data_IF_411211988869
#
_entry.id   IF_411211988869
#
_cell.length_a   1.000
_cell.length_b   1.000
_cell.length_c   1.000
_cell.angle_alpha   90.00
_cell.angle_beta   90.00
_cell.angle_gamma   90.00
#
_symmetry.space_group_name_H-M   'P 1'
#
loop_
_entity.id
_entity.type
_entity.pdbx_description
1 polymer ?
#
# COMPACT_ATOMS: atom_id res chain seq x y z
N UNK A 1 -17.03 12.74 0.74
CA UNK A 1 -16.74 12.37 1.73
C UNK A 1 -15.17 11.35 1.25
N UNK A 2 -13.99 12.44 0.78
CA UNK A 2 -12.61 11.72 1.37
C UNK A 2 -12.86 10.53 2.27
N UNK A 3 -13.05 9.04 2.11
CA UNK A 3 -12.62 8.10 2.55
C UNK A 3 -11.26 8.80 2.95
N UNK A 4 -10.22 8.31 3.94
CA UNK A 4 -8.90 8.69 4.33
C UNK A 4 -8.46 7.44 3.67
N UNK A 5 -7.64 7.24 3.13
CA UNK A 5 -7.18 6.14 1.75
C UNK A 5 -6.25 5.88 2.80
N UNK A 6 -5.54 4.47 3.20
CA UNK A 6 -4.08 3.68 3.67
C UNK A 6 -2.93 4.36 2.81
N UNK A 7 -3.32 5.01 1.43
CA UNK A 7 -1.94 5.69 0.81
C UNK A 7 -2.56 7.26 0.97
N UNK A 8 -3.37 7.92 1.77
CA UNK A 8 -3.19 9.47 2.09
C UNK A 8 -2.43 9.56 3.50
N UNK A 9 -2.60 8.58 4.26
CA UNK A 9 -1.79 8.49 5.52
C UNK A 9 -0.27 7.96 5.49
N UNK A 10 0.10 7.25 4.12
CA UNK A 10 1.04 7.47 3.83
C UNK A 10 2.04 8.33 3.09
N UNK A 11 1.33 9.11 2.44
CA UNK A 11 1.51 10.03 1.49
C UNK A 11 1.80 11.30 2.66
N UNK A 12 1.02 11.66 3.51
CA UNK A 12 1.23 12.62 4.96
C UNK A 12 2.13 12.06 5.94
N UNK A 13 2.43 11.24 5.76
CA UNK A 13 3.82 10.29 6.70
C UNK A 13 4.74 10.72 6.21
N UNK A 14 4.73 10.62 4.83
CA UNK A 14 6.21 11.02 3.92
C UNK A 14 6.39 12.30 3.32
N UNK A 15 4.85 13.04 3.50
CA UNK A 15 5.31 14.94 3.83
C UNK A 15 5.03 14.90 1.80
N UNK A 16 4.89 14.01 1.39
CA UNK A 16 4.29 13.57 -0.48
C UNK A 16 2.92 13.63 -0.59
N UNK A 17 2.63 13.62 -1.87
CA UNK A 17 1.21 13.08 -2.25
C UNK A 17 1.19 12.19 -2.79
N UNK A 18 0.20 10.97 -2.86
CA UNK A 18 0.03 9.67 -3.08
C UNK A 18 0.33 9.90 -4.63
N UNK A 19 0.16 10.28 -5.39
CA UNK A 19 0.79 10.38 -6.88
C UNK A 19 2.48 10.28 -6.90
N UNK A 20 3.06 10.67 -5.93
CA UNK A 20 4.52 10.63 -5.82
C UNK A 20 4.79 9.22 -5.35
N UNK A 21 4.08 9.08 -4.51
CA UNK A 21 4.60 7.23 -4.25
C UNK A 21 4.51 6.17 -5.31
N UNK A 22 3.59 6.82 -6.40
CA UNK A 22 3.44 5.88 -7.43
C UNK A 22 4.79 6.34 -8.11
N UNK A 23 5.14 7.58 -8.75
CA UNK A 23 5.67 8.18 -9.47
C UNK A 23 7.47 7.55 -9.10
N UNK A 24 8.10 7.44 -7.84
CA UNK A 24 9.20 6.97 -7.47
C UNK A 24 9.25 5.70 -7.03
N UNK A 25 9.96 4.99 -7.17
CA UNK A 25 10.06 3.57 -7.21
C UNK A 25 10.96 3.42 -5.90
N UNK A 26 11.33 4.48 -5.58
CA UNK A 26 12.29 4.43 -3.74
C UNK A 26 11.16 4.64 -2.56
N UNK A 27 10.23 5.75 -3.23
CA UNK A 27 8.89 5.84 -2.30
C UNK A 27 7.87 4.90 -2.34
N UNK A 28 7.37 4.19 -3.60
CA UNK A 28 6.68 2.95 -3.80
C UNK A 28 7.21 2.18 -2.69
N UNK A 29 8.30 1.70 -2.84
CA UNK A 29 8.95 0.75 -1.86
C UNK A 29 8.75 0.62 -0.78
N UNK A 30 9.24 2.07 -0.07
CA UNK A 30 8.98 2.63 1.34
C UNK A 30 7.49 2.48 1.30
N UNK A 31 6.90 2.97 1.00
CA UNK A 31 5.15 2.83 1.28
C UNK A 31 4.32 1.12 1.25
N UNK A 32 4.89 0.20 0.68
CA UNK A 32 4.89 -0.70 0.89
C UNK A 32 5.77 -1.69 1.95
N UNK A 33 6.78 -1.21 2.30
CA UNK A 33 7.42 -1.24 3.60
C UNK A 33 6.34 -1.13 4.85
N UNK A 34 6.32 -0.04 4.53
CA UNK A 34 5.28 0.81 6.05
C UNK A 34 4.06 0.19 5.60
N UNK A 35 3.33 0.10 4.67
CA UNK A 35 2.00 -0.76 4.38
C UNK A 35 2.14 -2.21 5.37
N UNK A 36 3.58 -3.05 4.95
CA UNK A 36 3.64 -4.39 5.24
C UNK A 36 3.92 -4.16 7.11
N UNK A 37 4.50 -3.14 7.44
CA UNK A 37 4.40 -3.14 9.03
C UNK A 37 3.78 -2.30 9.58
N UNK A 38 2.18 -2.22 9.17
CA UNK A 38 1.21 -1.83 9.52
C UNK A 38 0.53 -3.21 9.96
N UNK A 39 -0.62 -3.06 11.35
CA UNK A 39 -1.26 -4.28 11.77
C UNK A 39 -2.61 -4.37 10.17
N UNK A 40 -2.31 -5.95 10.57
CA UNK A 40 -3.54 -6.17 9.22
C UNK A 40 -4.72 -6.30 9.61
N UNK A 41 -5.03 -5.70 10.96
CA UNK A 41 -6.26 -5.13 11.64
C UNK A 41 -6.70 -3.63 11.95
N UNK A 42 -5.66 -3.16 11.62
CA UNK A 42 -5.61 -1.52 11.43
C UNK A 42 -6.79 -0.91 10.71
N UNK A 43 -7.28 -1.25 9.09
CA UNK A 43 -7.70 -0.67 7.89
C UNK A 43 -8.54 -1.92 7.39
N UNK A 44 -9.87 -1.95 7.06
CA UNK A 44 -10.29 -3.05 6.11
C UNK A 44 -9.39 -3.17 4.65
N UNK A 45 -9.84 -4.35 4.74
CA UNK A 45 -9.67 -5.11 3.68
C UNK A 45 -9.57 -4.16 2.33
N UNK A 46 -10.89 -3.80 1.97
CA UNK A 46 -11.15 -2.86 0.64
C UNK A 46 -9.81 -1.74 0.33
N UNK A 47 -9.19 -1.34 1.76
CA UNK A 47 -8.44 0.06 1.57
C UNK A 47 -7.05 -0.93 1.27
N UNK A 48 -6.94 -2.02 1.83
CA UNK A 48 -5.44 -2.55 1.87
C UNK A 48 -5.13 -3.06 -0.04
N UNK A 49 -6.38 -3.42 -0.70
CA UNK A 49 -6.30 -4.10 -1.98
C UNK A 49 -6.18 -2.33 -3.17
N UNK A 50 -6.67 -1.47 -2.25
CA UNK A 50 -6.55 -0.44 -3.21
C UNK A 50 -5.31 0.21 -2.76
N UNK A 51 -4.88 0.03 -2.27
CA UNK A 51 -3.42 1.14 -1.77
C UNK A 51 -2.13 -0.01 -2.63
N UNK A 52 -2.20 -1.54 -2.48
CA UNK A 52 -1.47 -2.66 -3.41
C UNK A 52 -1.36 -2.24 -4.97
N UNK A 53 -2.92 -2.17 -4.82
CA UNK A 53 -3.00 -1.90 -6.57
C UNK A 53 -2.80 -0.58 -7.19
N UNK A 54 -2.78 0.33 -6.21
CA UNK A 54 -1.93 1.83 -6.42
C UNK A 54 -0.80 1.69 -6.32
N UNK A 55 -0.13 1.45 -5.80
CA UNK A 55 1.15 0.92 -5.65
C UNK A 55 2.23 0.13 -6.79
N UNK A 56 1.58 -0.83 -6.82
CA UNK A 56 2.15 -2.09 -8.05
C UNK A 56 1.52 -1.81 -9.51
N UNK A 57 0.60 -1.57 -9.32
CA UNK A 57 -0.34 -1.62 -10.42
C UNK A 57 -1.72 -3.15 -10.42
N UNK A 58 -0.85 -4.13 -9.88
CA UNK A 58 -1.74 -5.21 -9.82
C UNK A 58 -3.10 -5.36 -9.16
N UNK A 59 -4.06 -5.08 -10.57
CA UNK A 59 -5.61 -5.09 -10.18
C UNK A 59 -5.75 -6.60 -9.30
N UNK A 60 -4.85 -7.51 -8.89
CA UNK A 60 -5.37 -8.53 -8.15
C UNK A 60 -6.47 -8.77 -7.42
N UNK A 61 -7.50 -9.03 -6.68
CA UNK A 61 -8.34 -9.72 -5.90
C UNK A 61 -7.57 -10.37 -4.64
N UNK A 62 -7.38 -9.71 -3.65
CA UNK A 62 -6.66 -10.33 -2.65
C UNK A 62 -8.03 -10.87 -1.40
N UNK A 63 -8.19 -12.23 -1.48
CA UNK A 63 -9.40 -12.77 -0.31
C UNK A 63 -8.91 -12.18 1.45
N UNK A 64 -7.41 -12.11 1.72
CA UNK A 64 -6.97 -10.92 2.74
C UNK A 64 -5.69 -10.53 3.06
N UNK A 65 -5.92 -9.74 4.15
CA UNK A 65 -4.52 -8.97 4.04
C UNK A 65 -3.07 -9.68 4.27
N UNK A 66 -3.35 -10.95 4.90
CA UNK A 66 -2.35 -11.78 4.80
C UNK A 66 -1.57 -11.98 2.94
N UNK A 67 -2.44 -11.91 2.22
CA UNK A 67 -2.07 -12.60 0.71
C UNK A 67 -1.58 -11.23 0.41
N UNK A 68 -1.85 -10.24 0.89
CA UNK A 68 -1.89 -8.73 0.65
C UNK A 68 0.02 -8.50 0.96
N UNK A 69 -0.18 -8.85 1.94
CA UNK A 69 1.51 -9.00 3.08
C UNK A 69 2.50 -10.00 2.23
N UNK A 70 1.95 -10.86 2.02
CA UNK A 70 2.53 -12.00 1.32
C UNK A 70 3.49 -11.44 -0.36
N UNK A 71 2.11 -10.95 -1.00
CA UNK A 71 2.56 -10.75 -2.16
C UNK A 71 3.43 -9.33 -1.88
N UNK A 72 3.67 -8.27 -1.02
CA UNK A 72 4.07 -6.88 -0.98
C UNK A 72 5.79 -7.77 -0.59
N UNK A 73 5.80 -8.24 0.34
CA UNK A 73 7.32 -9.34 0.63
C UNK A 73 7.57 -9.92 -0.92
N UNK A 74 6.95 -10.36 -1.43
CA UNK A 74 7.50 -11.05 -2.62
C UNK A 74 7.76 -10.20 -3.73
N UNK A 75 7.24 -8.76 -3.66
CA UNK A 75 7.91 -7.86 -4.85
C UNK A 75 8.74 -6.90 -3.89
N UNK A 76 8.97 -7.26 -2.86
CA UNK A 76 10.30 -6.46 -2.18
C UNK A 76 11.48 -7.40 -2.28
N UNK A 77 11.45 -8.63 -2.62
CA UNK A 77 12.40 -9.84 -2.13
C UNK A 77 12.92 -9.78 -3.73
N UNK A 78 11.56 -9.90 -5.17
CA UNK A 78 11.98 -9.37 -6.43
C UNK A 78 13.12 -8.17 -7.18
#
# INVERSE_FOLDING_TARGET
MSELHLLDILAARHGCFISDLNLSPILRRTALLELFRMDENSYPLSQWQDAVRYLTGDERDFASVKEIKAFIKQDMEA
#
